data_IF_107420432526
#
_entry.id   IF_107420432526
#
_cell.length_a   1.000
_cell.length_b   1.000
_cell.length_c   1.000
_cell.angle_alpha   90.00
_cell.angle_beta   90.00
_cell.angle_gamma   90.00
#
_symmetry.space_group_name_H-M   'P 1'
#
loop_
_entity.id
_entity.type
_entity.pdbx_description
1 polymer ?
#
# COMPACT_ATOMS: atom_id res chain seq x y z
N UNK A 1 -5.80 -10.20 3.03
CA UNK A 1 -5.18 -9.06 2.05
C UNK A 1 -5.58 -7.59 2.62
N UNK A 2 -6.86 -7.17 3.04
CA UNK A 2 -6.83 -5.59 3.78
C UNK A 2 -6.18 -5.24 4.46
N UNK A 3 -5.87 -6.51 5.67
CA UNK A 3 -5.04 -5.73 6.57
C UNK A 3 -3.88 -6.27 6.40
N UNK A 4 -3.16 -6.71 5.32
CA UNK A 4 -1.50 -6.74 4.78
C UNK A 4 -1.06 -7.99 5.44
N UNK A 5 -1.76 -8.82 5.80
CA UNK A 5 -0.80 -10.27 6.42
C UNK A 5 -0.58 -11.33 5.63
N UNK A 6 -1.47 -11.53 4.14
CA UNK A 6 -1.77 -12.28 3.19
C UNK A 6 -1.37 -11.47 1.45
N UNK A 7 -0.51 -11.70 1.67
CA UNK A 7 0.80 -11.00 0.38
C UNK A 7 0.40 -11.49 -1.28
N UNK A 8 -0.11 -12.96 -0.94
CA UNK A 8 -0.02 -13.80 -2.20
C UNK A 8 -1.77 -13.35 -3.08
N UNK A 9 -2.15 -14.24 -4.10
CA UNK A 9 -2.92 -14.15 -4.62
C UNK A 9 -4.09 -14.73 -4.27
N UNK A 10 -5.21 -14.33 -4.32
CA UNK A 10 -6.61 -15.31 -3.72
C UNK A 10 -6.96 -16.50 -4.63
N UNK A 11 -6.48 -17.59 -4.15
CA UNK A 11 -6.35 -18.67 -5.16
C UNK A 11 -7.57 -19.68 -4.49
N UNK A 12 -8.16 -19.60 -3.42
CA UNK A 12 -9.11 -20.74 -2.89
C UNK A 12 -8.54 -21.11 -2.02
N UNK A 13 -7.36 -21.84 -1.80
CA UNK A 13 -6.33 -22.27 -1.08
C UNK A 13 -5.98 -22.44 0.12
N UNK A 14 -5.83 -23.15 1.43
CA UNK A 14 -5.37 -22.53 2.63
C UNK A 14 -4.22 -23.54 2.76
N UNK A 15 -3.31 -22.88 2.31
CA UNK A 15 -2.04 -23.40 1.97
C UNK A 15 -0.71 -22.68 2.94
N UNK A 16 0.37 -23.52 3.53
CA UNK A 16 0.64 -22.75 3.99
C UNK A 16 1.27 -21.57 4.04
N UNK A 17 1.32 -20.59 3.21
CA UNK A 17 1.08 -19.06 3.15
C UNK A 17 -0.24 -18.23 3.76
N UNK A 18 -1.02 -19.05 4.11
CA UNK A 18 -2.10 -18.36 4.40
C UNK A 18 -2.29 -18.75 5.82
N UNK A 19 -1.85 -20.10 6.14
CA UNK A 19 -1.66 -20.50 7.61
C UNK A 19 -0.62 -19.47 8.26
N UNK A 20 0.50 -19.16 7.39
CA UNK A 20 1.73 -18.19 8.27
C UNK A 20 0.85 -17.07 8.51
N UNK A 21 0.13 -16.49 7.41
CA UNK A 21 -0.52 -15.40 7.27
C UNK A 21 -1.37 -15.01 8.80
N UNK A 22 -2.14 -16.50 8.93
CA UNK A 22 -2.69 -16.82 10.27
C UNK A 22 -2.22 -16.81 11.30
N UNK A 23 -0.81 -17.02 11.50
CA UNK A 23 -0.79 -16.82 13.09
C UNK A 23 0.42 -16.02 13.31
N UNK A 24 0.97 -15.06 12.06
CA UNK A 24 1.25 -13.34 12.52
C UNK A 24 0.10 -12.73 12.47
N UNK A 25 -1.40 -13.05 12.01
CA UNK A 25 -2.10 -12.11 12.84
C UNK A 25 -2.37 -12.06 13.69
N UNK A 26 -2.58 -14.02 14.43
CA UNK A 26 -3.14 -14.11 15.88
C UNK A 26 -1.92 -13.67 16.83
N UNK A 27 -0.77 -14.04 16.36
CA UNK A 27 0.91 -13.48 17.64
C UNK A 27 0.17 -12.12 17.74
N UNK A 28 0.15 -11.31 16.59
CA UNK A 28 0.16 -9.68 16.60
C UNK A 28 -1.14 -9.15 17.35
N UNK A 29 -2.09 -9.62 17.73
CA UNK A 29 -3.41 -9.43 18.16
C UNK A 29 -3.59 -10.54 19.88
N UNK A 30 -2.07 -11.12 20.28
CA UNK A 30 -2.91 -11.80 21.36
C UNK A 30 -3.57 -12.46 21.81
N UNK A 31 -3.90 -13.60 20.24
CA UNK A 31 -5.16 -14.52 20.40
C UNK A 31 -4.17 -15.75 19.82
N UNK A 32 -4.66 -17.31 20.87
CA UNK A 32 -3.85 -18.26 20.78
C UNK A 32 -3.40 -18.37 19.09
N UNK A 33 -2.23 -18.98 18.84
CA UNK A 33 -1.82 -18.85 17.63
C UNK A 33 -1.72 -20.67 17.03
N UNK A 34 -2.70 -20.47 16.48
CA UNK A 34 -2.58 -22.34 15.98
C UNK A 34 -2.90 -22.24 14.19
N UNK A 35 -2.73 -21.37 13.11
CA UNK A 35 -2.86 -21.52 11.81
C UNK A 35 -4.39 -21.68 11.43
N UNK A 36 -5.33 -21.80 12.09
CA UNK A 36 -6.37 -21.62 11.97
C UNK A 36 -7.07 -20.77 12.39
N UNK A 37 -8.29 -20.52 11.65
CA UNK A 37 -9.05 -19.08 11.48
C UNK A 37 -10.67 -19.97 12.21
N UNK A 38 -10.45 -19.88 14.16
CA UNK A 38 -11.53 -20.16 14.93
C UNK A 38 -12.03 -19.32 15.11
N UNK A 39 -13.54 -19.15 15.58
CA UNK A 39 -14.36 -17.86 15.78
C UNK A 39 -13.60 -17.00 15.72
N UNK A 40 -12.96 -16.58 17.17
CA UNK A 40 -12.40 -15.49 17.76
C UNK A 40 -11.66 -14.90 16.86
N UNK A 41 -10.34 -15.91 15.96
CA UNK A 41 -10.38 -15.13 15.02
C UNK A 41 -10.83 -14.13 13.75
N UNK A 42 -12.03 -15.23 13.38
CA UNK A 42 -12.59 -14.30 12.56
C UNK A 42 -13.65 -13.34 12.88
N UNK A 43 -14.45 -13.33 14.00
CA UNK A 43 -14.60 -11.70 14.92
C UNK A 43 -13.59 -10.86 14.91
N UNK A 44 -12.38 -10.29 14.91
CA UNK A 44 -11.27 -9.89 15.10
C UNK A 44 -10.58 -9.86 13.42
N UNK A 45 -10.97 -10.59 12.60
CA UNK A 45 -11.02 -9.89 11.12
C UNK A 45 -11.65 -9.18 10.46
N UNK A 46 -13.23 -9.93 11.05
CA UNK A 46 -14.32 -8.57 10.60
C UNK A 46 -14.38 -7.59 11.32
N UNK A 47 -14.01 -7.62 12.14
CA UNK A 47 -13.95 -5.96 12.61
C UNK A 47 -13.07 -5.27 12.30
N UNK A 48 -11.95 -5.75 11.77
CA UNK A 48 -10.90 -5.07 11.12
C UNK A 48 -11.09 -4.69 9.52
N UNK A 49 -12.00 -5.39 8.93
CA UNK A 49 -11.75 -5.60 7.22
C UNK A 49 -13.59 -5.27 6.86
N UNK A 50 -13.52 -4.85 5.65
CA UNK A 50 -15.28 -5.27 5.46
C UNK A 50 -15.15 -5.99 4.56
N UNK A 51 -16.59 -6.41 4.16
CA UNK A 51 -16.62 -7.12 2.76
C UNK A 51 -15.99 -6.80 1.42
N UNK A 52 -15.36 -7.73 0.94
CA UNK A 52 -14.25 -7.77 -0.18
C UNK A 52 -15.25 -6.89 -1.43
N UNK A 53 -14.71 -6.33 -2.02
CA UNK A 53 -15.80 -6.15 -3.63
C UNK A 53 -14.98 -7.21 -4.30
N UNK A 54 -16.25 -7.92 -5.40
CA UNK A 54 -15.57 -9.12 -6.73
C UNK A 54 -14.29 -8.80 -6.73
N UNK A 55 -13.91 -7.69 -7.26
CA UNK A 55 -12.56 -7.52 -7.63
C UNK A 55 -11.63 -8.16 -7.40
N UNK A 56 -11.89 -7.49 -5.94
CA UNK A 56 -10.57 -8.03 -4.69
C UNK A 56 -10.62 -9.47 -4.73
N UNK A 57 -11.34 -10.03 -4.71
CA UNK A 57 -11.64 -11.57 -4.89
C UNK A 57 -11.15 -12.22 -6.04
N UNK A 58 -11.22 -11.57 -7.20
CA UNK A 58 -10.81 -12.08 -8.59
C UNK A 58 -9.24 -11.43 -8.08
N UNK A 59 -8.32 -10.84 -7.56
CA UNK A 59 -7.30 -10.16 -7.73
C UNK A 59 -7.16 -9.39 -8.30
N UNK A 60 -8.17 -8.63 -9.02
CA UNK A 60 -8.10 -7.28 -10.31
C UNK A 60 -7.66 -5.92 -9.13
N UNK A 61 -6.65 -5.57 -10.22
CA UNK A 61 -6.07 -4.36 -10.11
C UNK A 61 -6.89 -3.58 -9.85
N UNK A 62 -7.02 -2.22 -9.01
CA UNK A 62 -7.87 -1.10 -9.10
C UNK A 62 -7.38 -0.10 -10.74
N UNK A 63 -8.71 0.27 -11.19
CA UNK A 63 -8.54 0.55 -12.55
C UNK A 63 -7.79 1.98 -13.43
N UNK A 64 -7.15 2.28 -14.02
CA UNK A 64 -6.08 3.11 -13.94
C UNK A 64 -7.00 4.40 -14.32
N UNK A 65 -6.51 5.45 -13.89
CA UNK A 65 -7.70 7.01 -13.19
C UNK A 65 -9.16 6.65 -12.89
N UNK A 66 -9.17 5.37 -11.98
CA UNK A 66 -10.74 6.10 -11.41
C UNK A 66 -10.61 7.28 -10.19
N UNK A 67 -12.07 7.50 -9.98
CA UNK A 67 -12.46 9.00 -9.10
C UNK A 67 -11.43 8.01 -7.77
N UNK A 68 -10.99 9.15 -6.94
CA UNK A 68 -10.72 8.71 -5.47
C UNK A 68 -11.18 10.08 -4.90
N UNK A 69 -11.86 9.33 -3.49
CA UNK A 69 -12.58 10.14 -2.93
C UNK A 69 -11.27 11.05 -2.05
N UNK A 70 -11.27 12.41 -1.91
CA UNK A 70 -9.99 12.87 -1.36
C UNK A 70 -10.54 13.39 -0.14
N UNK A 71 -9.47 13.04 1.24
CA UNK A 71 -9.65 13.63 2.45
C UNK A 71 -10.23 15.04 2.86
N UNK A 72 -10.44 15.67 3.43
CA UNK A 72 -10.43 17.26 3.47
C UNK A 72 -8.83 18.12 3.73
N UNK A 73 -7.80 17.32 4.33
CA UNK A 73 -6.49 17.94 4.09
C UNK A 73 -5.74 17.95 2.82
N UNK A 74 -6.21 17.27 1.85
CA UNK A 74 -6.03 17.27 0.71
C UNK A 74 -6.64 18.10 -0.31
N UNK A 75 -7.44 19.00 -0.06
CA UNK A 75 -8.32 20.55 -0.73
C UNK A 75 -7.67 21.24 -0.94
N UNK A 76 -6.27 21.93 -0.29
CA UNK A 76 -5.61 22.95 -0.17
C UNK A 76 -4.38 22.57 -0.65
N UNK A 77 -3.60 23.40 -1.36
CA UNK A 77 -2.38 23.75 -1.56
C UNK A 77 -1.98 22.22 -2.21
N UNK A 78 -0.53 22.09 -2.93
CA UNK A 78 -0.14 21.15 -3.56
C UNK A 78 0.11 19.97 -2.73
N UNK A 79 -0.70 19.08 -2.60
CA UNK A 79 -0.68 17.99 -1.69
C UNK A 79 -0.16 16.22 -2.20
N UNK A 80 0.23 15.27 -2.30
CA UNK A 80 0.03 14.13 -2.46
C UNK A 80 -1.05 13.52 -1.45
N UNK A 81 -1.77 13.11 -1.91
CA UNK A 81 -2.96 12.71 -1.11
C UNK A 81 -3.01 10.66 -1.38
N UNK A 82 -3.05 10.21 -0.45
CA UNK A 82 -3.15 8.97 -0.33
C UNK A 82 -3.70 8.00 0.43
N UNK A 83 -4.95 7.03 0.26
CA UNK A 83 -5.90 6.42 0.45
C UNK A 83 -5.54 5.15 0.71
N UNK A 84 -4.92 4.13 2.05
CA UNK A 84 -5.08 3.02 2.11
C UNK A 84 -5.85 1.94 2.00
N UNK A 85 -7.28 2.87 1.94
CA UNK A 85 -8.79 1.74 2.24
C UNK A 85 -8.60 1.63 0.53
N UNK A 86 -8.60 3.14 -0.05
CA UNK A 86 -8.85 3.05 -1.66
C UNK A 86 -7.15 2.50 -2.74
N UNK A 87 -6.31 2.34 -1.93
CA UNK A 87 -5.36 2.07 -2.63
C UNK A 87 -4.82 2.77 -3.85
N UNK A 88 -5.09 4.09 -3.75
CA UNK A 88 -4.70 4.86 -4.66
C UNK A 88 -4.16 6.14 -4.29
N UNK A 89 -3.14 6.75 -4.51
CA UNK A 89 -2.25 8.05 -4.60
C UNK A 89 -2.75 9.60 -5.83
N UNK A 90 -3.21 10.00 -5.54
CA UNK A 90 -3.80 10.90 -6.02
C UNK A 90 -2.72 12.61 -5.89
N UNK A 91 -2.26 12.93 -6.79
CA UNK A 91 -1.41 13.99 -6.84
C UNK A 91 -2.75 15.49 -7.19
N UNK A 92 -3.15 16.62 -6.02
CA UNK A 92 -3.90 17.25 -6.11
C UNK A 92 -3.07 18.49 -5.86
N UNK A 93 -3.97 19.62 -6.51
CA UNK A 93 -3.68 21.05 -6.52
C UNK A 93 -4.85 21.74 -5.86
N UNK A 94 -5.09 22.24 -4.96
CA UNK A 94 -6.15 23.32 -4.40
C UNK A 94 -7.65 22.17 -4.37
N UNK A 95 -7.49 21.03 -4.68
CA UNK A 95 -8.86 20.33 -4.31
C UNK A 95 -8.74 19.19 -5.36
N UNK A 96 -8.11 20.11 -6.57
CA UNK A 96 -8.09 19.47 -8.15
C UNK A 96 -7.13 17.96 -8.35
N UNK A 97 -7.91 17.30 -8.68
CA UNK A 97 -7.06 15.73 -8.78
C UNK A 97 -6.39 16.30 -10.37
N UNK A 98 -5.15 15.99 -10.56
CA UNK A 98 -4.41 16.21 -11.54
C UNK A 98 -3.95 14.75 -12.26
N UNK A 99 -3.48 13.90 -11.25
CA UNK A 99 -3.57 12.61 -11.55
C UNK A 99 -3.96 11.51 -10.37
N UNK A 100 -4.40 10.10 -10.70
CA UNK A 100 -4.15 9.02 -9.65
C UNK A 100 -3.61 8.27 -10.39
N UNK A 101 -2.90 7.50 -8.88
CA UNK A 101 -2.04 6.01 -8.97
C UNK A 101 -2.74 5.02 -8.21
N UNK A 102 -2.23 3.80 -8.39
CA UNK A 102 -2.68 2.61 -7.79
C UNK A 102 -0.74 2.43 -7.03
N UNK A 103 -1.65 2.52 -5.62
CA UNK A 103 -0.37 2.17 -4.77
C UNK A 103 -0.64 1.17 -3.95
N UNK A 104 0.80 0.11 -3.71
CA UNK A 104 1.07 -0.77 -2.73
C UNK A 104 1.67 -0.29 -1.08
N UNK A 105 0.98 -0.70 -0.82
CA UNK A 105 1.70 -0.70 0.90
C UNK A 105 2.80 -1.62 2.01
N UNK A 106 3.17 -1.12 2.88
CA UNK A 106 3.67 -2.10 4.23
C UNK A 106 2.94 -3.24 4.57
N UNK A 107 3.25 -4.46 4.91
CA UNK A 107 3.01 -5.22 5.44
C UNK A 107 2.30 -4.81 7.06
N UNK A 108 2.04 -5.48 7.93
CA UNK A 108 1.74 -5.44 9.18
C UNK A 108 2.59 -5.57 10.05
N UNK A 109 3.79 -5.98 9.46
CA UNK A 109 4.81 -5.97 10.54
C UNK A 109 5.74 -4.86 10.34
N UNK A 110 5.45 -4.15 8.94
CA UNK A 110 6.50 -2.97 8.71
C UNK A 110 5.27 -1.96 7.96
N UNK A 111 4.85 -1.41 8.69
CA UNK A 111 3.69 -0.60 8.44
C UNK A 111 3.97 0.81 7.60
N UNK A 112 2.56 0.87 6.27
CA UNK A 112 3.28 2.87 6.13
C UNK A 112 2.60 3.21 6.99
N UNK A 113 3.21 4.48 7.24
CA UNK A 113 2.83 5.28 7.89
C UNK A 113 1.80 6.23 7.56
N UNK A 114 0.98 6.63 9.14
CA UNK A 114 -0.31 7.22 8.41
C UNK A 114 -0.34 8.87 8.86
N UNK A 115 -0.69 10.02 8.23
CA UNK A 115 -0.46 10.92 8.86
C UNK A 115 -0.06 12.17 7.89
N UNK A 116 -0.04 13.44 8.14
CA UNK A 116 0.36 14.21 7.58
C UNK A 116 2.35 14.51 7.65
N UNK A 117 2.89 14.73 6.29
CA UNK A 117 3.73 14.83 6.26
C UNK A 117 4.21 15.66 5.30
N UNK A 118 5.59 15.99 5.32
CA UNK A 118 6.50 16.79 4.72
C UNK A 118 7.19 15.94 3.61
N UNK A 119 7.39 16.13 1.87
CA UNK A 119 8.67 15.37 1.19
C UNK A 119 9.62 16.65 1.43
N UNK A 120 11.11 15.56 2.48
CA UNK A 120 11.89 15.96 2.92
C UNK A 120 13.11 15.97 1.77
N UNK A 121 12.96 14.91 1.29
CA UNK A 121 14.53 14.89 0.38
C UNK A 121 13.66 13.74 -1.43
N UNK A 122 14.35 14.00 -1.78
CA UNK A 122 14.24 13.08 -3.09
C UNK A 122 15.69 12.65 -4.33
N UNK A 123 14.86 11.99 -4.47
CA UNK A 123 16.36 10.77 -5.33
C UNK A 123 15.75 10.55 -6.28
N UNK A 124 16.16 10.40 -7.53
CA UNK A 124 15.79 10.06 -8.78
C UNK A 124 16.15 8.44 -9.05
N UNK A 125 17.74 8.30 -8.81
CA UNK A 125 17.82 6.81 -8.77
C UNK A 125 18.46 6.20 -7.59
N UNK A 126 17.63 6.24 -6.23
CA UNK A 126 17.66 6.05 -5.15
C UNK A 126 17.78 4.39 -5.07
N UNK A 127 18.60 3.74 -4.60
CA UNK A 127 18.67 2.25 -4.11
C UNK A 127 18.68 2.14 -2.22
N UNK A 128 17.62 1.01 -2.16
CA UNK A 128 17.58 0.82 -0.44
C UNK A 128 19.17 0.00 0.09
N UNK A 129 20.12 0.99 0.98
CA UNK A 129 21.33 -0.55 1.63
C UNK A 129 20.40 -0.87 2.55
N UNK A 130 19.23 -0.98 3.49
CA UNK A 130 18.53 -1.70 3.53
C UNK A 130 18.51 -2.84 3.37
N UNK A 131 17.81 -2.94 2.27
CA UNK A 131 16.68 -3.97 1.49
C UNK A 131 17.77 -4.43 0.15
N UNK A 132 18.95 -3.48 -0.62
CA UNK A 132 19.47 -3.54 -2.02
C UNK A 132 18.39 -3.73 -2.68
N UNK A 133 17.41 -3.21 -2.92
CA UNK A 133 16.38 -2.52 -3.69
C UNK A 133 16.16 -1.23 -4.43
N UNK A 134 16.11 -1.29 -5.78
CA UNK A 134 16.52 -0.12 -6.37
C UNK A 134 14.38 0.93 -5.97
N UNK A 135 14.85 1.77 -5.74
CA UNK A 135 13.41 2.70 -5.29
C UNK A 135 13.29 4.00 -6.17
N UNK A 136 13.63 4.09 -8.02
CA UNK A 136 13.33 5.35 -8.75
C UNK A 136 12.31 6.00 -7.91
N UNK A 137 12.50 7.49 -8.17
CA UNK A 137 11.53 8.55 -8.20
C UNK A 137 11.64 8.70 -6.39
N UNK A 138 11.99 8.40 -5.86
CA UNK A 138 11.88 8.60 -4.53
C UNK A 138 11.52 9.64 -4.04
N UNK A 139 10.56 9.92 -3.46
CA UNK A 139 10.05 11.03 -2.21
C UNK A 139 9.60 10.48 -1.33
N UNK A 140 10.96 10.79 0.01
CA UNK A 140 11.31 10.64 1.35
C UNK A 140 10.04 11.42 2.08
N UNK A 141 9.31 10.65 3.18
CA UNK A 141 8.50 11.28 3.47
C UNK A 141 8.30 11.60 5.11
N UNK A 142 9.09 9.94 5.67
CA UNK A 142 8.91 9.79 6.96
C UNK A 142 10.06 8.75 7.19
N UNK A 143 11.35 8.68 8.12
CA UNK A 143 11.99 8.03 9.04
C UNK A 143 12.45 6.29 7.34
N UNK A 144 12.86 7.13 6.50
CA UNK A 144 13.06 5.92 5.26
C UNK A 144 12.27 5.74 4.50
N UNK A 145 10.79 6.03 5.07
CA UNK A 145 9.69 5.82 3.81
C UNK A 145 9.72 6.92 2.63
N UNK A 146 9.11 6.24 1.24
CA UNK A 146 9.32 6.93 0.22
C UNK A 146 7.92 6.52 -0.69
N UNK A 147 7.19 7.48 -1.60
CA UNK A 147 6.70 7.20 -2.40
C UNK A 147 8.01 7.13 -3.77
N UNK A 148 7.64 5.74 -4.73
CA UNK A 148 8.59 5.73 -5.22
C UNK A 148 8.23 4.47 -6.43
N UNK A 149 8.60 4.44 -7.40
CA UNK A 149 8.38 2.56 -8.51
C UNK A 149 8.96 2.01 -8.11
N UNK A 150 8.27 0.63 -8.14
CA UNK A 150 8.54 -0.36 -8.05
C UNK A 150 8.18 -1.59 -8.85
N UNK A 151 9.18 -1.81 -9.62
CA UNK A 151 9.02 -2.94 -10.69
C UNK A 151 8.06 -4.18 -10.08
N UNK A 152 8.76 -4.77 -8.68
CA UNK A 152 8.16 -5.62 -7.95
C UNK A 152 6.48 -5.69 -8.02
N UNK A 153 6.13 -4.25 -7.59
CA UNK A 153 4.81 -3.97 -7.54
C UNK A 153 3.94 -3.75 -9.04
N UNK A 154 4.86 -3.37 -10.03
CA UNK A 154 4.44 -3.33 -11.79
C UNK A 154 3.78 -4.91 -12.14
N UNK A 155 5.06 -5.74 -11.82
CA UNK A 155 5.17 -6.93 -12.25
C UNK A 155 3.83 -8.30 -11.38
N UNK A 156 4.14 -7.78 -10.15
CA UNK A 156 3.22 -9.28 -9.25
C UNK A 156 1.92 -8.49 -9.06
N UNK A 157 1.73 -7.07 -9.18
CA UNK A 157 0.51 -6.46 -8.45
C UNK A 157 0.80 -6.72 -6.96
N UNK A 158 -0.92 -6.88 -6.56
CA UNK A 158 -0.89 -6.85 -4.86
C UNK A 158 -0.80 -7.87 -4.45
N UNK A 159 0.16 -9.09 -5.43
CA UNK A 159 0.62 -9.93 -4.53
C UNK A 159 2.39 -9.80 -4.00
N UNK A 160 2.22 -9.26 -3.10
CA UNK A 160 3.45 -8.94 -2.44
C UNK A 160 3.01 -7.67 -1.31
N UNK A 161 3.95 -6.89 -0.70
CA UNK A 161 3.95 -5.83 0.00
C UNK A 161 5.21 -5.01 0.31
N UNK A 162 5.92 -3.61 0.79
CA UNK A 162 6.35 -3.23 0.54
C UNK A 162 7.06 -3.24 2.02
N UNK A 163 8.41 -2.71 2.87
CA UNK A 163 8.81 -2.91 3.72
C UNK A 163 8.49 -1.15 4.60
N UNK A 164 6.94 -0.81 4.29
CA UNK A 164 6.83 0.43 4.49
C UNK A 164 6.67 1.97 3.55
N UNK A 165 7.31 1.50 2.40
CA UNK A 165 7.54 2.32 1.30
C UNK A 165 5.95 2.27 1.00
N UNK A 166 5.24 3.92 0.10
CA UNK A 166 4.38 3.48 -0.83
C UNK A 166 4.93 3.18 -2.68
N UNK A 167 4.32 2.08 -2.61
CA UNK A 167 5.37 2.16 -4.03
C UNK A 167 3.79 2.17 -4.77
N UNK A 168 4.54 2.37 -6.30
CA UNK A 168 3.89 2.76 -7.39
C UNK A 168 3.88 2.01 -8.26
N UNK A 169 2.79 1.31 -9.03
CA UNK A 169 3.49 0.60 -10.45
C UNK A 169 3.70 1.33 -11.57
N UNK A 170 2.83 1.99 -12.10
CA UNK A 170 3.23 3.44 -12.94
C UNK A 170 4.92 4.22 -13.12
N UNK A 171 5.69 3.78 -13.50
CA UNK A 171 6.88 4.73 -13.82
C UNK A 171 6.69 5.63 -14.50
N UNK A 172 6.14 5.94 -15.03
CA UNK A 172 5.69 7.40 -16.36
C UNK A 172 5.00 8.11 -15.09
N UNK A 173 3.89 7.82 -14.18
CA UNK A 173 3.33 8.30 -13.99
C UNK A 173 3.90 8.70 -12.38
N UNK A 174 4.63 8.16 -11.84
CA UNK A 174 5.05 8.32 -10.69
C UNK A 174 6.83 9.19 -10.90
N UNK A 175 7.37 9.02 -12.16
CA UNK A 175 8.55 10.38 -12.40
C UNK A 175 7.80 11.80 -12.92
N UNK A 176 6.52 11.58 -13.62
CA UNK A 176 6.09 13.06 -13.35
C UNK A 176 5.50 13.89 -12.16
N UNK A 177 5.19 12.97 -11.64
CA UNK A 177 5.06 13.29 -9.48
C UNK A 177 6.35 13.67 -9.47
N UNK A 178 7.28 13.34 -9.44
CA UNK A 178 8.25 13.09 -9.26
C UNK A 178 8.84 14.83 -9.56
N UNK A 179 8.87 15.27 -10.71
CA UNK A 179 9.37 16.20 -11.38
C UNK A 179 8.53 17.68 -10.74
N UNK A 180 7.27 17.19 -10.52
CA UNK A 180 5.85 18.04 -10.01
C UNK A 180 6.10 18.38 -8.80
N UNK A 181 6.85 17.95 -7.50
CA UNK A 181 6.66 17.96 -6.27
C UNK A 181 8.29 18.66 -6.49
N UNK A 182 8.39 19.94 -5.08
CA UNK A 182 9.25 20.64 -5.13
C UNK A 182 9.80 20.88 -3.99
#
# INVERSE_FOLDING_TARGET
KQIAWYSKLIDGVYGDGTVAAVEGFQAKREIPVTGEVDQRTLDRLRAMTRTPTKDELNNVAPKKGGSMTLDDRCLQGRVICISKKQRRLAWVIDGKIQDTMSVRFGSELTPTRNGVFSVYWKSRNHVSKLYDTAMPYALFFSGGQAVHYSADFAARGYNGSSHGCVNVRDKGAVAALFDAVR
#
